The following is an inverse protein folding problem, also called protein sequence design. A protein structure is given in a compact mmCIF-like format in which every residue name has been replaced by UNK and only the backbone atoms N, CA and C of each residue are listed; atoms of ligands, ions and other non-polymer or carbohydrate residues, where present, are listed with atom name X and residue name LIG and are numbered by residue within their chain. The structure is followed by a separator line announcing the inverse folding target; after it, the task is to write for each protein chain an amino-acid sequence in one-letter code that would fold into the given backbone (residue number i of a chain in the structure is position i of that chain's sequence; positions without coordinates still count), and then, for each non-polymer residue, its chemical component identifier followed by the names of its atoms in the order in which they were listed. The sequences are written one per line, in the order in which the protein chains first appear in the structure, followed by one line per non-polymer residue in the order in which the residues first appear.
data_IF_826452199782
#
_entry.id   IF_826452199782
#
_cell.length_a   1.000
_cell.length_b   1.000
_cell.length_c   1.000
_cell.angle_alpha   90.00
_cell.angle_beta   90.00
_cell.angle_gamma   90.00
#
_symmetry.space_group_name_H-M   'P 1'
#
loop_
_entity.id
_entity.type
_entity.pdbx_description
1 polymer ?
#
# COMPACT_ATOMS: atom_id res chain seq x y z
N UNK A 1 -6.91 7.69 10.87
CA UNK A 1 -6.13 7.47 9.71
C UNK A 1 -7.81 7.68 9.03
N UNK A 2 -7.42 8.96 8.09
CA UNK A 2 -8.89 9.75 7.08
C UNK A 2 -8.11 9.38 5.66
N UNK A 3 -8.89 8.46 4.93
CA UNK A 3 -9.03 8.47 3.74
C UNK A 3 -9.69 9.16 2.78
N UNK A 4 -9.04 9.51 1.41
CA UNK A 4 -10.11 10.25 0.70
C UNK A 4 -12.01 9.79 0.79
N UNK A 5 -12.62 10.20 0.87
CA UNK A 5 -13.78 9.66 1.06
C UNK A 5 -14.32 9.11 -0.73
N UNK A 6 -13.75 9.44 -1.44
CA UNK A 6 -14.34 8.39 -3.04
C UNK A 6 -13.64 7.20 -2.59
N UNK A 7 -12.54 7.18 -2.50
CA UNK A 7 -11.63 5.88 -1.97
C UNK A 7 -12.38 5.07 -0.70
N UNK A 8 -12.86 5.74 0.53
CA UNK A 8 -13.85 5.05 1.52
C UNK A 8 -14.61 4.34 0.80
N UNK A 9 -15.55 5.24 -0.06
CA UNK A 9 -17.15 4.77 -0.87
C UNK A 9 -16.89 3.44 -1.56
N UNK A 10 -16.04 3.40 -2.11
CA UNK A 10 -15.54 2.62 -2.80
C UNK A 10 -14.74 1.08 -2.22
N UNK A 11 -14.02 1.30 -1.01
CA UNK A 11 -13.81 0.31 -0.47
C UNK A 11 -14.97 -0.40 0.58
N UNK A 12 -16.00 0.03 0.99
CA UNK A 12 -16.91 -0.32 1.04
C UNK A 12 -18.29 -0.48 0.31
N UNK A 13 -17.88 -0.76 -0.87
CA UNK A 13 -18.62 -1.43 -1.64
C UNK A 13 -17.87 -2.69 -2.36
N UNK A 14 -16.86 -3.25 -1.88
CA UNK A 14 -16.17 -4.43 -2.28
C UNK A 14 -15.80 -4.94 -0.48
N UNK A 15 -16.59 -6.22 -0.93
CA UNK A 15 -16.13 -7.54 0.33
C UNK A 15 -14.97 -8.44 0.61
N UNK A 16 -14.21 -8.24 -0.99
CA UNK A 16 -12.83 -8.99 -1.18
C UNK A 16 -11.71 -8.37 -1.70
N UNK A 17 -10.82 -9.09 -1.87
CA UNK A 17 -9.75 -8.45 -2.79
C UNK A 17 -10.13 -8.19 -4.14
N UNK A 18 -10.20 -7.01 -4.86
CA UNK A 18 -10.21 -6.72 -6.47
C UNK A 18 -8.79 -6.82 -7.08
N UNK A 19 -9.04 -7.55 -8.08
CA UNK A 19 -7.95 -7.72 -9.12
C UNK A 19 -8.00 -6.04 -10.35
N UNK A 20 -7.28 -5.41 -9.95
CA UNK A 20 -7.34 -4.46 -10.65
C UNK A 20 -6.21 -3.69 -11.60
N UNK A 21 -6.05 -4.12 -13.47
CA UNK A 21 -5.37 -3.53 -13.93
C UNK A 21 -5.07 -2.29 -13.90
N UNK A 22 -4.04 -1.53 -13.58
CA UNK A 22 -4.05 -0.11 -14.00
C UNK A 22 -2.29 0.21 -14.54
N UNK A 23 -1.92 0.68 -15.63
CA UNK A 23 -1.10 1.15 -16.01
C UNK A 23 -0.04 -0.08 -16.43
N UNK A 24 -0.37 -1.04 -16.59
CA UNK A 24 0.69 -1.98 -16.96
C UNK A 24 0.89 -2.59 -16.08
N UNK A 25 0.52 -2.44 -14.72
CA UNK A 25 0.42 -3.66 -13.77
C UNK A 25 -0.51 -3.91 -13.36
N UNK A 26 -0.64 -5.44 -12.50
CA UNK A 26 -2.02 -5.80 -12.17
C UNK A 26 -2.00 -5.84 -10.63
N UNK A 27 -2.69 -5.22 -9.93
CA UNK A 27 -2.87 -4.88 -8.47
C UNK A 27 -4.01 -5.44 -7.86
N UNK A 28 -3.72 -6.17 -6.98
CA UNK A 28 -4.51 -6.69 -5.95
C UNK A 28 -4.93 -5.86 -4.40
N UNK A 29 -5.70 -5.65 -4.71
CA UNK A 29 -6.49 -3.98 -3.69
C UNK A 29 -6.88 -4.69 -2.82
N UNK A 30 -6.70 -4.82 -1.53
CA UNK A 30 -7.77 -5.27 -0.40
C UNK A 30 -8.82 -4.36 0.29
N UNK A 31 -10.00 -5.25 0.27
CA UNK A 31 -10.64 -4.48 1.70
C UNK A 31 -10.65 -4.20 2.26
N UNK A 32 -12.06 -3.22 3.08
CA UNK A 32 -11.40 -2.56 4.65
C UNK A 32 -11.03 -3.82 5.47
N UNK A 33 -11.89 -4.86 5.74
CA UNK A 33 -11.31 -6.03 6.32
C UNK A 33 -10.13 -6.10 6.14
N UNK A 34 -9.65 -6.65 5.48
CA UNK A 34 -8.22 -7.09 5.16
C UNK A 34 -7.02 -5.65 5.50
N UNK A 35 -7.51 -4.83 5.11
CA UNK A 35 -6.81 -3.21 5.53
C UNK A 35 -6.57 -3.37 7.12
N UNK A 36 -8.21 -4.15 7.82
CA UNK A 36 -7.73 -3.66 9.18
C UNK A 36 -7.08 -4.65 9.93
N UNK A 37 -6.73 -6.09 9.25
CA UNK A 37 -6.21 -6.81 10.06
C UNK A 37 -5.14 -7.54 10.73
N UNK A 38 -4.37 -7.36 11.74
CA UNK A 38 -3.47 -7.81 12.29
C UNK A 38 -2.48 -8.58 11.33
N UNK A 39 -0.86 -7.98 10.94
CA UNK A 39 -0.13 -8.92 9.91
C UNK A 39 1.65 -8.42 11.15
N UNK A 40 1.49 -10.06 11.19
CA UNK A 40 3.41 -9.87 11.30
C UNK A 40 4.20 -10.01 10.53
N UNK A 41 5.30 -8.88 10.92
CA UNK A 41 6.61 -8.75 9.51
C UNK A 41 7.68 -8.87 10.65
N UNK A 42 8.54 -10.25 10.57
CA UNK A 42 9.36 -10.18 11.96
C UNK A 42 8.83 -10.35 12.93
N UNK A 43 9.62 -9.38 13.57
CA UNK A 43 8.97 -8.65 15.20
C UNK A 43 8.13 -7.96 15.71
N UNK A 44 7.50 -7.24 14.34
CA UNK A 44 6.34 -5.89 14.15
C UNK A 44 5.48 -6.55 13.86
N UNK A 45 4.45 -6.18 14.71
CA UNK A 45 2.88 -6.75 14.60
C UNK A 45 2.35 -5.29 14.36
N UNK A 46 1.80 -4.84 13.04
CA UNK A 46 0.57 -4.19 12.66
C UNK A 46 -0.45 -4.19 11.93
N UNK A 47 -1.24 -3.62 11.68
CA UNK A 47 -2.33 -3.52 10.79
C UNK A 47 -1.62 -3.72 9.66
N UNK A 48 -2.59 -4.31 8.77
CA UNK A 48 -2.04 -4.46 7.01
C UNK A 48 -1.78 -3.20 6.56
N UNK A 49 -2.47 -1.92 6.80
CA UNK A 49 -2.74 -0.85 5.93
C UNK A 49 -1.60 -0.26 6.30
N UNK A 50 -0.62 -0.91 7.48
CA UNK A 50 0.87 -0.49 8.07
C UNK A 50 1.81 -1.05 7.80
N UNK A 51 1.71 -2.01 7.23
CA UNK A 51 2.87 -3.12 6.59
C UNK A 51 4.05 -2.62 6.52
N UNK A 52 3.84 -1.58 5.46
CA UNK A 52 5.10 -0.81 4.80
C UNK A 52 6.31 -0.18 5.73
N UNK A 53 5.48 0.28 7.35
CA UNK A 53 6.53 0.53 8.10
C UNK A 53 6.76 -0.52 8.52
N UNK A 54 6.56 -1.59 8.94
CA UNK A 54 7.21 -2.72 9.06
C UNK A 54 8.07 -3.48 8.50
N UNK A 55 8.03 -3.58 7.35
CA UNK A 55 8.79 -4.13 6.17
C UNK A 55 9.81 -2.85 6.43
N UNK A 56 9.94 -1.54 6.46
CA UNK A 56 11.18 -0.50 6.38
C UNK A 56 11.74 -0.99 7.74
N UNK A 57 10.68 -0.74 9.08
CA UNK A 57 11.58 -0.91 9.81
C UNK A 57 12.60 -2.20 10.34
N UNK A 58 11.95 -3.37 9.24
CA UNK A 58 12.88 -4.49 9.45
C UNK A 58 14.12 -4.00 8.58
N UNK A 59 13.68 -3.66 7.53
CA UNK A 59 15.13 -3.58 6.72
C UNK A 59 16.20 -2.96 7.18
N UNK A 60 15.66 -1.36 7.90
CA UNK A 60 16.78 -0.98 8.48
C UNK A 60 17.07 -1.69 9.46
N UNK A 61 17.00 -2.83 10.68
CA UNK A 61 17.32 -3.50 11.52
C UNK A 61 18.45 -4.22 10.90
N UNK A 62 18.22 -4.80 9.62
CA UNK A 62 19.12 -6.39 8.95
C UNK A 62 19.89 -5.68 8.07
N UNK A 63 20.17 -4.52 7.51
CA UNK A 63 21.18 -3.67 6.23
C UNK A 63 21.62 -2.49 6.94
N UNK A 64 20.81 -1.62 8.41
CA UNK A 64 21.35 -0.16 8.08
C UNK A 64 20.72 0.31 7.40
N UNK A 65 19.91 0.31 6.42
CA UNK A 65 19.74 0.93 5.45
C UNK A 65 18.10 0.71 4.77
N UNK A 66 17.72 2.07 4.26
CA UNK A 66 16.49 1.67 3.83
C UNK A 66 16.05 3.03 2.52
N UNK A 67 15.13 2.31 1.63
CA UNK A 67 14.55 3.63 0.78
C UNK A 67 13.47 4.41 1.14
N UNK A 68 13.09 4.15 2.57
CA UNK A 68 12.36 5.29 3.05
C UNK A 68 12.74 5.44 4.22
N UNK A 69 12.37 6.38 5.30
CA UNK A 69 12.58 6.83 6.68
C UNK A 69 11.27 5.79 7.64
N UNK A 70 11.05 5.65 8.41
CA UNK A 70 10.03 5.49 9.56
C UNK A 70 9.19 6.73 9.74
N UNK A 71 9.67 7.59 9.39
CA UNK A 71 8.95 9.37 9.55
C UNK A 71 8.11 9.21 8.24
N UNK A 72 8.83 8.81 6.93
CA UNK A 72 7.26 9.05 5.75
C UNK A 72 6.76 7.76 5.34
N UNK A 73 7.16 6.46 6.43
CA UNK A 73 5.95 5.61 6.17
C UNK A 73 4.88 6.37 6.88
N UNK A 74 4.85 7.72 8.08
CA UNK A 74 3.88 7.40 8.99
C UNK A 74 2.49 8.08 7.84
N UNK A 75 2.79 9.03 6.67
CA UNK A 75 1.81 9.32 5.57
C UNK A 75 1.63 8.25 4.42
N UNK A 76 2.36 7.12 4.72
CA UNK A 76 1.81 5.97 3.73
C UNK A 76 1.09 4.97 4.21
N UNK A 77 0.23 4.53 3.33
CA UNK A 77 -0.64 3.49 3.37
C UNK A 77 -0.82 2.82 2.18
N UNK A 78 -0.41 1.50 3.13
CA UNK A 78 -0.52 -0.19 2.20
C UNK A 78 -2.07 -0.23 2.10
N UNK A 79 -2.55 -0.25 0.53
CA UNK A 79 -3.88 -0.35 -0.25
C UNK A 79 -3.65 -1.61 -0.90
N UNK A 80 -2.78 -2.64 -1.49
CA UNK A 80 -2.68 -3.73 -1.89
C UNK A 80 -1.63 -4.16 -2.18
N UNK A 81 -1.04 -5.30 -3.18
CA UNK A 81 -0.30 -6.01 -3.49
C UNK A 81 0.27 -5.70 -4.93
N UNK A 82 1.39 -5.95 -5.54
CA UNK A 82 1.96 -6.35 -6.82
C UNK A 82 2.49 -7.41 -6.53
N UNK A 83 2.14 -8.60 -6.99
CA UNK A 83 3.21 -10.09 -6.83
C UNK A 83 3.69 -9.90 -5.82
N UNK A 84 3.18 -9.65 -4.47
CA UNK A 84 3.02 -9.91 -3.00
C UNK A 84 4.26 -8.86 -2.36
N UNK A 85 4.58 -7.99 -3.46
CA UNK A 85 5.40 -6.50 -2.87
C UNK A 85 3.98 -5.82 -2.22
N UNK A 86 4.25 -4.94 -1.58
CA UNK A 86 3.19 -3.62 -0.82
C UNK A 86 3.05 -2.79 -1.59
N UNK A 87 1.76 -2.60 -2.42
CA UNK A 87 1.48 -1.37 -3.38
C UNK A 87 0.79 -0.34 -2.12
N UNK A 88 1.49 0.92 -1.89
CA UNK A 88 0.81 1.99 -1.04
C UNK A 88 0.90 3.00 -1.70
N UNK A 89 0.05 4.16 -1.41
CA UNK A 89 -0.26 5.42 -1.34
C UNK A 89 0.75 6.28 -0.52
N UNK A 90 1.25 7.30 -0.84
CA UNK A 90 2.03 8.70 -0.03
C UNK A 90 0.92 10.43 0.23
N UNK A 91 0.40 10.08 1.28
CA UNK A 91 -0.79 10.82 1.63
C UNK A 91 -0.34 12.66 1.49
N UNK A 92 0.99 12.11 1.65
CA UNK A 92 1.56 13.86 1.20
C UNK A 92 1.56 13.85 -0.08
N UNK A 93 1.90 12.93 -0.66
CA UNK A 93 2.10 13.38 -2.18
C UNK A 93 1.09 13.42 -3.32
N UNK A 94 -0.50 13.41 -2.50
CA UNK A 94 -1.60 13.74 -3.52
C UNK A 94 -1.72 12.07 -3.90
N UNK A 95 -1.49 11.09 -2.61
CA UNK A 95 -1.82 9.83 -3.04
C UNK A 95 -1.01 9.12 -4.03
N UNK A 96 0.18 9.51 -4.30
CA UNK A 96 0.63 8.93 -5.61
C UNK A 96 0.76 7.40 -5.48
N UNK A 97 0.98 6.54 -5.82
CA UNK A 97 1.07 4.98 -5.82
C UNK A 97 2.66 4.77 -5.94
N UNK A 98 2.75 3.97 -5.23
CA UNK A 98 3.85 3.49 -5.36
C UNK A 98 4.37 1.68 -4.94
N UNK A 99 5.30 0.85 -5.28
CA UNK A 99 5.52 -0.47 -4.79
C UNK A 99 6.22 -0.60 -4.33
N UNK A 100 6.80 -1.11 -3.01
CA UNK A 100 7.93 -1.70 -2.14
C UNK A 100 8.36 -2.78 -2.91
N UNK A 101 9.60 -3.35 -3.42
CA UNK A 101 9.59 -4.28 -3.84
C UNK A 101 10.90 -4.84 -2.67
N UNK A 102 10.04 -6.27 -2.13
CA UNK A 102 10.76 -6.90 -0.85
C UNK A 102 12.10 -7.32 -1.55
N UNK A 103 12.10 -8.19 -2.73
CA UNK A 103 13.16 -8.24 -3.14
C UNK A 103 14.18 -6.83 -3.71
N UNK A 104 15.53 -7.00 -3.09
CA UNK A 104 16.23 -5.70 -3.09
C UNK A 104 15.68 -4.48 -2.41
N UNK A 105 14.71 -4.38 -1.78
CA UNK A 105 14.57 -2.97 -0.93
C UNK A 105 14.45 -2.10 -1.58
N UNK A 106 13.57 -1.65 -2.67
CA UNK A 106 13.64 -0.27 -3.21
C UNK A 106 12.12 0.41 -3.41
N UNK A 107 12.00 1.25 -3.99
CA UNK A 107 10.67 2.03 -3.95
C UNK A 107 10.35 2.18 -5.25
N UNK A 108 9.43 1.67 -6.43
CA UNK A 108 8.95 2.18 -7.28
C UNK A 108 7.38 2.94 -7.30
N UNK A 109 7.73 4.37 -8.22
CA UNK A 109 6.83 4.73 -8.19
C UNK A 109 5.80 4.24 -9.82
N UNK A 110 4.42 3.69 -9.62
CA UNK A 110 3.55 3.22 -10.08
C UNK A 110 3.31 4.00 -11.38
N UNK A 111 2.99 5.58 -11.04
CA UNK A 111 2.43 6.20 -11.87
C UNK A 111 0.79 6.74 -11.51
N UNK A 112 0.66 8.06 -11.61
CA UNK A 112 -0.73 8.35 -11.29
C UNK A 112 -0.98 8.08 -9.70
N UNK A 113 -2.30 8.27 -9.08
CA UNK A 113 -2.21 8.66 -7.73
C UNK A 113 -4.11 7.74 -7.54
N UNK A 114 -4.33 7.60 -5.82
CA UNK A 114 -5.37 6.36 -5.91
C UNK A 114 -6.62 7.13 -6.66
N UNK A 115 -6.67 9.01 -6.87
CA UNK A 115 -7.95 8.53 -7.62
C UNK A 115 -8.42 7.99 -8.69
N UNK A 116 -7.15 7.72 -9.51
CA UNK A 116 -7.14 7.59 -10.70
C UNK A 116 -6.81 5.70 -10.76
N UNK A 117 -6.61 5.56 -9.64
CA UNK A 117 -6.57 3.82 -9.55
C UNK A 117 -8.03 3.82 -9.41
N UNK A 118 -8.78 4.27 -8.25
CA UNK A 118 -10.33 4.24 -7.45
C UNK A 118 -11.17 4.08 -8.94
N UNK A 119 -10.98 5.19 -9.84
CA UNK A 119 -11.78 5.39 -10.98
C UNK A 119 -11.51 3.98 -12.00
N UNK A 120 -10.33 3.90 -12.53
CA UNK A 120 -10.24 2.06 -13.33
C UNK A 120 -11.02 1.16 -12.20
N UNK A 121 -10.89 1.01 -11.01
CA UNK A 121 -11.21 0.00 -10.65
C UNK A 121 -12.52 -0.24 -9.95
N UNK A 122 -13.16 0.83 -10.53
CA UNK A 122 -15.02 1.00 -10.59
C UNK A 122 -15.21 0.16 -11.86
N UNK A 123 -14.40 0.97 -13.10
CA UNK A 123 -14.96 -0.25 -14.00
C UNK A 123 -14.85 -1.60 -14.59
N UNK A 124 -14.56 -2.08 -13.39
CA UNK A 124 -14.15 -3.50 -13.67
C UNK A 124 -15.75 -4.26 -13.24
#
# INVERSE_FOLDING_TARGET
MILPSYYTEWLSSIDTAEVVYYRGSEFYLFPESELADEVTIDKNTVNTFNQLYAFIKTQLEVSGSSPLTIEQCSSCITIGTDNGNPVFIDLMRESELFCYYLDGGYVEAKGGNLLSLTIEARNI
#
